data_IF_585249193691
#
_entry.id   IF_585249193691
#
_cell.length_a   1.000
_cell.length_b   1.000
_cell.length_c   1.000
_cell.angle_alpha   90.00
_cell.angle_beta   90.00
_cell.angle_gamma   90.00
#
_symmetry.space_group_name_H-M   'P 1'
#
loop_
_entity.id
_entity.type
_entity.pdbx_description
1 polymer ?
#
# COMPACT_ATOMS: atom_id res chain seq x y z
N UNK A 1 17.63 -21.99 -40.56
CA UNK A 1 16.46 -21.83 -39.13
C UNK A 1 16.47 -20.73 -38.76
N UNK A 2 15.58 -19.75 -39.20
CA UNK A 2 15.27 -18.25 -38.90
C UNK A 2 14.49 -18.33 -37.63
N UNK A 3 14.90 -17.64 -36.66
CA UNK A 3 14.50 -17.06 -35.19
C UNK A 3 13.65 -16.06 -35.80
N UNK A 4 12.18 -16.02 -35.66
CA UNK A 4 11.37 -14.65 -35.52
C UNK A 4 11.49 -14.22 -34.07
N UNK A 5 12.59 -13.30 -33.79
CA UNK A 5 12.26 -12.20 -32.45
C UNK A 5 10.48 -11.72 -32.04
N UNK A 6 9.97 -12.23 -31.63
CA UNK A 6 8.93 -11.40 -31.22
C UNK A 6 8.92 -10.53 -30.47
N UNK A 7 8.37 -9.14 -31.83
CA UNK A 7 8.24 -7.29 -31.08
C UNK A 7 7.67 -7.37 -29.92
N UNK A 8 8.58 -7.13 -28.65
CA UNK A 8 7.66 -6.65 -27.71
C UNK A 8 6.35 -5.77 -27.86
N UNK A 9 5.22 -5.72 -27.22
CA UNK A 9 3.81 -4.92 -27.56
C UNK A 9 4.10 -4.11 -26.50
N UNK A 10 4.54 -2.72 -27.68
CA UNK A 10 4.71 -1.21 -26.99
C UNK A 10 3.14 -1.75 -25.78
N UNK A 11 4.12 -1.25 -24.36
CA UNK A 11 3.03 -1.05 -23.39
C UNK A 11 2.05 0.39 -23.95
N UNK A 12 0.96 0.28 -23.88
CA UNK A 12 0.29 1.79 -24.02
C UNK A 12 0.35 2.20 -22.55
N UNK A 13 1.18 3.73 -23.21
CA UNK A 13 1.55 4.59 -22.27
C UNK A 13 0.06 4.93 -21.51
N UNK A 14 -0.10 5.34 -20.07
CA UNK A 14 -0.84 5.38 -19.00
C UNK A 14 -1.58 6.32 -19.72
N UNK A 15 -2.50 6.71 -20.02
CA UNK A 15 -3.05 7.85 -20.67
C UNK A 15 -2.61 9.53 -20.15
N UNK A 16 -2.05 10.25 -20.45
CA UNK A 16 -1.06 11.49 -19.89
C UNK A 16 -2.41 12.13 -19.24
N UNK A 17 -1.67 12.37 -17.63
CA UNK A 17 -2.82 13.15 -16.87
C UNK A 17 -3.36 14.84 -17.69
N UNK A 18 -4.44 15.48 -17.73
CA UNK A 18 -4.92 16.33 -18.00
C UNK A 18 -4.14 17.65 -17.65
N UNK A 19 -3.30 18.51 -18.60
CA UNK A 19 -2.45 19.37 -17.96
C UNK A 19 -2.35 20.64 -17.26
N UNK A 20 -3.20 20.31 -16.75
CA UNK A 20 -3.99 21.00 -15.51
C UNK A 20 -3.82 20.78 -14.41
N UNK A 21 -3.25 19.13 -14.33
CA UNK A 21 -3.82 18.08 -13.15
C UNK A 21 -2.67 17.65 -12.63
N UNK A 22 -2.67 17.22 -11.08
CA UNK A 22 -1.50 16.98 -10.57
C UNK A 22 -1.69 15.97 -9.48
N UNK A 23 -0.66 14.88 -9.76
CA UNK A 23 -1.14 13.87 -8.54
C UNK A 23 -0.48 13.82 -7.28
N UNK A 24 -1.65 14.03 -6.35
CA UNK A 24 -1.61 13.52 -5.09
C UNK A 24 -1.46 12.52 -4.73
N UNK A 25 -0.03 11.90 -3.79
CA UNK A 25 -0.30 10.52 -3.57
C UNK A 25 -0.91 10.40 -1.96
N UNK A 26 -2.31 9.61 -2.13
CA UNK A 26 -2.67 8.99 -0.94
C UNK A 26 -1.65 8.41 -0.35
N UNK A 27 -1.72 8.30 1.14
CA UNK A 27 -0.97 6.96 2.31
C UNK A 27 -1.81 5.59 2.29
N UNK A 28 -0.88 4.75 2.11
CA UNK A 28 -0.74 3.40 2.33
C UNK A 28 -1.78 3.18 3.32
N UNK A 29 -3.19 2.27 3.48
CA UNK A 29 -3.85 1.99 4.73
C UNK A 29 -2.93 0.94 5.85
N UNK A 30 -2.73 1.32 6.64
CA UNK A 30 -2.02 0.22 7.76
C UNK A 30 -3.17 -0.37 8.71
N UNK A 31 -3.24 -1.39 9.24
CA UNK A 31 -3.08 -1.94 10.17
C UNK A 31 -3.13 -1.39 11.25
N UNK A 32 -3.76 -1.63 12.25
CA UNK A 32 -3.63 -0.95 13.62
C UNK A 32 -2.64 -2.02 14.08
N UNK A 33 -1.54 -1.67 14.87
CA UNK A 33 -0.44 -2.53 15.49
C UNK A 33 -1.01 -3.62 16.58
N UNK A 34 -0.96 -4.88 16.33
CA UNK A 34 -1.61 -5.72 17.46
C UNK A 34 -1.11 -5.82 18.65
N UNK A 35 -2.30 -6.27 19.86
CA UNK A 35 -1.83 -5.91 21.05
C UNK A 35 -0.34 -6.39 21.14
N UNK A 36 0.20 -6.01 22.84
CA UNK A 36 1.51 -6.73 22.96
C UNK A 36 1.93 -8.32 23.26
N UNK A 37 0.60 -8.84 23.68
CA UNK A 37 0.34 -9.92 24.31
C UNK A 37 -0.13 -10.95 23.25
N UNK A 38 -0.86 -10.04 22.39
CA UNK A 38 -1.20 -10.87 20.87
C UNK A 38 -0.45 -12.10 20.46
N UNK A 39 -0.56 -13.36 19.82
CA UNK A 39 0.21 -14.39 19.02
C UNK A 39 0.07 -13.76 17.51
N UNK A 40 -0.49 -12.82 17.34
CA UNK A 40 -0.39 -12.29 15.85
C UNK A 40 1.31 -11.87 16.00
N UNK A 41 1.62 -12.41 14.26
CA UNK A 41 2.45 -11.81 13.57
C UNK A 41 2.98 -10.25 13.74
N UNK A 42 4.00 -9.92 14.62
CA UNK A 42 4.38 -8.36 14.57
C UNK A 42 5.11 -7.64 13.25
N UNK A 43 4.35 -6.57 12.80
CA UNK A 43 4.20 -6.05 11.63
C UNK A 43 5.51 -4.98 11.62
N UNK A 44 6.81 -4.16 11.28
CA UNK A 44 7.66 -2.93 11.35
C UNK A 44 7.52 -2.57 9.90
N UNK A 45 6.95 -1.58 9.43
CA UNK A 45 6.95 -0.82 8.39
C UNK A 45 8.14 0.22 7.87
N UNK A 46 8.98 -0.04 6.82
CA UNK A 46 10.30 0.62 6.66
C UNK A 46 9.68 1.83 6.19
N UNK A 47 10.73 3.19 6.33
CA UNK A 47 10.76 4.20 5.47
C UNK A 47 11.78 4.44 4.98
N UNK A 48 12.45 5.19 3.96
CA UNK A 48 13.68 5.38 2.98
C UNK A 48 14.22 5.89 4.28
N UNK A 49 13.33 7.11 5.31
CA UNK A 49 14.12 7.67 6.87
C UNK A 49 13.84 7.38 7.89
N UNK A 50 13.65 5.90 7.74
CA UNK A 50 14.02 5.17 9.09
C UNK A 50 15.63 4.66 9.24
N UNK A 51 16.44 4.94 10.46
CA UNK A 51 17.70 4.76 10.59
C UNK A 51 17.61 3.10 10.87
N UNK A 52 18.91 2.55 10.58
CA UNK A 52 19.06 1.45 10.52
C UNK A 52 18.92 0.55 11.62
N UNK A 53 19.91 1.10 12.67
CA UNK A 53 19.93 1.13 14.34
C UNK A 53 18.82 0.27 14.63
N UNK A 54 17.92 1.81 14.64
CA UNK A 54 16.79 2.22 15.36
C UNK A 54 15.62 0.89 14.79
N UNK A 55 15.88 0.59 13.72
CA UNK A 55 14.79 -0.45 13.19
C UNK A 55 15.14 -1.88 13.50
N UNK A 56 16.95 -2.02 13.68
CA UNK A 56 17.24 -3.34 14.02
C UNK A 56 16.52 -3.66 15.71
N UNK A 57 16.79 -2.83 16.37
CA UNK A 57 16.51 -2.67 18.01
C UNK A 57 14.78 -2.66 17.93
N UNK A 58 13.76 -2.00 16.93
CA UNK A 58 12.87 -2.82 16.82
C UNK A 58 12.53 -3.96 16.82
N UNK A 59 12.96 -4.55 16.20
CA UNK A 59 12.50 -5.68 15.47
C UNK A 59 13.16 -6.89 16.99
N UNK A 60 14.34 -6.66 17.47
CA UNK A 60 14.91 -7.45 18.38
C UNK A 60 13.67 -7.51 19.55
N UNK A 61 13.11 -5.76 19.86
CA UNK A 61 12.38 -5.99 20.91
C UNK A 61 11.14 -6.88 20.28
N UNK A 62 10.25 -6.28 19.13
CA UNK A 62 9.08 -7.48 18.75
C UNK A 62 9.74 -9.32 18.62
N UNK A 63 10.73 -9.69 18.51
CA UNK A 63 11.12 -11.05 19.19
C UNK A 63 11.18 -11.52 20.09
N UNK A 64 11.80 -10.52 20.93
CA UNK A 64 11.99 -10.79 22.64
C UNK A 64 10.19 -11.31 23.57
N UNK A 65 9.58 -10.36 22.75
CA UNK A 65 8.27 -10.72 23.10
C UNK A 65 7.70 -12.00 23.00
N UNK A 66 7.76 -12.42 21.87
CA UNK A 66 7.83 -13.74 21.45
C UNK A 66 8.28 -14.66 22.39
N UNK A 67 9.69 -14.68 22.81
CA UNK A 67 10.04 -15.66 24.07
C UNK A 67 10.05 -15.92 25.48
N UNK A 68 9.27 -14.23 25.60
CA UNK A 68 8.72 -14.06 26.95
C UNK A 68 7.08 -14.75 27.06
N UNK A 69 6.31 -14.84 26.17
CA UNK A 69 4.85 -15.17 25.36
C UNK A 69 5.33 -17.06 26.12
N UNK A 70 5.80 -17.79 24.95
CA UNK A 70 6.55 -18.94 25.17
C UNK A 70 6.78 -19.05 26.73
N UNK A 71 8.04 -18.50 27.91
CA UNK A 71 8.17 -19.22 28.99
C UNK A 71 6.21 -18.78 29.78
N UNK A 72 5.65 -17.54 29.57
CA UNK A 72 4.53 -17.44 30.39
C UNK A 72 3.32 -18.79 30.24
N UNK A 73 3.51 -19.25 29.18
CA UNK A 73 2.40 -20.26 28.31
C UNK A 73 2.54 -21.53 29.11
N UNK A 74 4.26 -21.64 29.12
CA UNK A 74 4.68 -23.16 29.91
C UNK A 74 4.10 -22.64 31.20
N UNK A 75 4.09 -21.65 32.44
CA UNK A 75 4.08 -21.34 33.24
C UNK A 75 2.75 -21.41 33.54
N UNK A 76 1.94 -20.78 33.08
CA UNK A 76 0.31 -20.98 33.09
C UNK A 76 -0.26 -22.41 32.89
N UNK A 77 0.32 -22.80 31.83
CA UNK A 77 -0.47 -24.07 31.18
C UNK A 77 -0.32 -25.27 32.66
N UNK A 78 0.86 -25.31 33.57
CA UNK A 78 1.27 -26.48 34.54
C UNK A 78 0.41 -25.44 35.97
N UNK A 79 0.03 -24.23 35.91
CA UNK A 79 -1.15 -24.26 36.41
C UNK A 79 -2.22 -24.47 36.57
N UNK A 80 -2.67 -24.29 35.12
CA UNK A 80 -4.10 -24.45 34.92
C UNK A 80 -4.45 -26.28 35.26
N UNK A 81 -3.70 -27.12 34.36
CA UNK A 81 -3.16 -28.56 34.53
C UNK A 81 -3.70 -28.75 36.25
N UNK A 82 -2.41 -28.26 36.61
CA UNK A 82 -2.82 -28.55 38.31
C UNK A 82 -3.75 -28.12 39.25
N UNK A 83 -5.12 -27.19 38.72
CA UNK A 83 -5.78 -26.44 39.17
C UNK A 83 -7.35 -27.36 38.81
N UNK A 84 -6.94 -27.62 37.42
CA UNK A 84 -8.20 -28.28 36.44
C UNK A 84 -8.04 -30.09 37.31
N UNK A 85 -6.94 -31.13 37.22
CA UNK A 85 -5.97 -32.17 38.45
C UNK A 85 -7.08 -32.07 39.43
N UNK A 86 -7.27 -30.83 40.54
CA UNK A 86 -7.50 -30.90 41.66
C UNK A 86 -9.01 -30.58 41.61
N UNK A 87 -9.81 -30.09 40.50
CA UNK A 87 -11.20 -30.17 40.47
C UNK A 87 -11.45 -31.39 40.23
N UNK A 88 -10.78 -32.53 39.24
CA UNK A 88 -11.70 -33.73 38.81
C UNK A 88 -10.86 -34.74 39.69
N UNK A 89 -10.87 -34.73 40.78
CA UNK A 89 -11.00 -35.71 41.29
C UNK A 89 -11.75 -37.06 41.04
N UNK A 90 -10.34 -38.21 41.23
CA UNK A 90 -10.43 -39.71 40.76
C UNK A 90 -11.55 -40.23 39.84
N UNK A 91 -11.59 -40.27 38.54
CA UNK A 91 -12.11 -41.23 37.78
C UNK A 91 -10.80 -41.33 36.64
N UNK A 92 -10.23 -42.44 36.48
CA UNK A 92 -8.95 -42.90 35.53
C UNK A 92 -9.50 -43.06 33.95
N UNK A 93 -7.81 -43.20 33.59
CA UNK A 93 -8.09 -43.60 31.70
C UNK A 93 -7.93 -42.18 30.97
N UNK A 94 -6.32 -43.08 31.25
CA UNK A 94 -5.76 -41.90 30.22
C UNK A 94 -5.78 -42.37 29.22
N UNK A 95 -6.35 -41.19 27.79
CA UNK A 95 -6.20 -41.11 26.82
C UNK A 95 -5.52 -39.92 25.88
N UNK A 96 -4.42 -40.14 25.95
CA UNK A 96 -3.33 -39.34 25.53
C UNK A 96 -3.63 -38.67 24.31
N UNK A 97 -4.24 -37.52 24.63
CA UNK A 97 -4.82 -36.57 23.62
C UNK A 97 -3.61 -35.58 23.14
N UNK A 98 -3.46 -35.22 21.69
CA UNK A 98 -2.05 -34.48 21.20
C UNK A 98 -1.62 -33.34 21.04
N UNK A 99 -0.24 -33.44 22.43
CA UNK A 99 -0.34 -32.30 23.03
C UNK A 99 1.26 -31.86 22.04
N UNK A 100 2.04 -32.62 21.73
CA UNK A 100 2.92 -32.64 21.04
C UNK A 100 2.81 -32.10 19.41
N UNK A 101 1.91 -32.10 18.73
CA UNK A 101 1.48 -31.64 17.54
C UNK A 101 1.08 -30.22 17.19
N UNK A 102 0.71 -29.48 17.89
CA UNK A 102 0.10 -27.93 18.41
C UNK A 102 1.57 -27.21 18.75
N UNK A 103 2.81 -27.93 19.75
CA UNK A 103 3.56 -26.77 19.78
C UNK A 103 5.09 -26.86 18.71
N UNK A 104 4.55 -27.56 17.67
CA UNK A 104 5.58 -27.67 16.62
C UNK A 104 5.29 -26.64 15.77
N UNK A 105 3.60 -26.30 15.58
CA UNK A 105 3.37 -25.34 14.78
C UNK A 105 3.39 -23.69 15.27
N UNK A 106 2.98 -23.64 16.64
CA UNK A 106 3.02 -22.70 17.24
C UNK A 106 4.55 -21.29 17.34
N UNK A 107 5.57 -22.10 16.82
CA UNK A 107 7.00 -21.30 16.21
C UNK A 107 7.11 -21.02 14.83
N UNK A 108 6.27 -21.85 13.94
CA UNK A 108 6.11 -21.05 12.29
C UNK A 108 5.25 -19.90 12.64
N UNK A 109 4.62 -19.93 13.39
CA UNK A 109 3.12 -18.49 13.98
C UNK A 109 4.00 -17.03 14.44
N UNK A 110 5.46 -17.53 15.06
CA UNK A 110 5.91 -16.53 15.86
C UNK A 110 6.99 -15.94 14.71
N UNK A 111 6.81 -14.69 13.79
CA UNK A 111 7.22 -14.02 13.16
C UNK A 111 7.16 -12.87 13.11
N UNK A 112 8.26 -11.92 12.84
CA UNK A 112 8.09 -10.41 12.75
C UNK A 112 8.58 -10.19 11.21
N UNK A 113 7.44 -9.33 10.34
CA UNK A 113 7.18 -8.99 9.51
C UNK A 113 8.16 -7.55 9.38
N UNK A 114 8.90 -7.42 8.27
CA UNK A 114 9.37 -6.21 7.86
C UNK A 114 8.88 -6.00 6.55
N UNK A 115 8.04 -4.89 6.61
CA UNK A 115 7.48 -4.81 5.05
C UNK A 115 8.01 -3.12 4.83
N UNK A 116 8.66 -3.36 3.03
CA UNK A 116 9.24 -1.94 2.65
C UNK A 116 8.67 -1.80 1.14
N UNK A 117 8.55 -0.84 0.65
CA UNK A 117 8.20 -0.32 -0.27
C UNK A 117 8.90 0.65 -1.47
N UNK A 118 9.07 0.24 -2.54
CA UNK A 118 9.97 1.10 -3.31
C UNK A 118 11.76 1.58 -2.83
N UNK A 119 12.12 3.21 -2.57
CA UNK A 119 13.59 2.92 -2.45
C UNK A 119 13.74 2.29 -0.64
N UNK A 120 13.05 2.07 0.07
CA UNK A 120 13.17 1.48 1.39
C UNK A 120 12.96 0.04 1.01
N UNK A 121 12.92 -0.90 0.19
CA UNK A 121 13.26 -1.99 0.02
C UNK A 121 15.15 -2.17 0.14
N UNK A 122 15.92 -1.55 -0.76
CA UNK A 122 17.34 -1.29 -0.74
C UNK A 122 17.80 -2.22 1.21
N UNK A 123 17.10 -1.04 1.94
CA UNK A 123 17.19 -0.81 3.43
C UNK A 123 16.76 -2.22 3.59
N UNK A 124 15.46 -2.45 3.62
CA UNK A 124 14.92 -3.89 4.23
C UNK A 124 15.75 -5.08 3.76
N UNK A 125 16.62 -5.12 2.54
CA UNK A 125 17.24 -6.20 2.21
C UNK A 125 18.50 -6.21 3.15
N UNK A 126 19.03 -5.28 3.32
CA UNK A 126 20.50 -5.08 4.46
C UNK A 126 19.96 -5.42 5.94
N UNK A 127 18.52 -5.35 6.00
CA UNK A 127 18.26 -5.45 7.42
C UNK A 127 18.18 -7.11 7.25
N UNK A 128 17.37 -7.97 6.60
CA UNK A 128 17.72 -9.39 6.15
C UNK A 128 18.89 -9.97 6.29
N UNK A 129 19.99 -9.26 5.46
CA UNK A 129 21.43 -9.72 5.57
C UNK A 129 21.62 -9.72 6.85
N UNK A 130 21.76 -8.51 7.19
CA UNK A 130 22.10 -8.48 8.86
C UNK A 130 21.57 -9.57 9.92
N UNK A 131 20.16 -9.97 9.60
CA UNK A 131 19.68 -10.96 10.35
C UNK A 131 19.79 -12.18 10.48
N UNK A 132 20.45 -12.45 9.11
CA UNK A 132 20.91 -13.33 7.94
C UNK A 132 21.96 -13.69 9.06
N UNK A 133 23.00 -13.02 9.33
CA UNK A 133 24.43 -13.24 9.74
C UNK A 133 24.30 -13.53 11.26
N UNK A 134 22.99 -13.63 11.91
CA UNK A 134 23.10 -14.00 13.89
C UNK A 134 22.66 -15.22 13.51
N UNK A 135 23.29 -16.13 14.61
CA UNK A 135 23.02 -17.69 14.92
C UNK A 135 21.85 -18.12 15.31
N UNK A 136 21.03 -16.58 15.62
CA UNK A 136 19.78 -17.07 16.52
C UNK A 136 18.42 -16.43 15.77
N UNK A 137 19.08 -16.02 14.75
CA UNK A 137 17.50 -15.78 13.21
C UNK A 137 17.77 -16.60 12.11
N UNK A 138 16.75 -16.66 11.61
CA UNK A 138 16.33 -17.24 10.65
C UNK A 138 15.26 -16.34 9.63
N UNK A 139 15.90 -15.88 8.53
CA UNK A 139 14.97 -15.13 7.58
C UNK A 139 14.53 -15.61 6.22
N UNK A 140 13.21 -14.84 6.05
CA UNK A 140 12.31 -15.62 4.76
C UNK A 140 12.15 -14.28 4.06
N UNK A 141 12.26 -14.15 2.87
CA UNK A 141 11.83 -12.88 2.15
C UNK A 141 10.87 -13.34 1.11
N UNK A 142 9.55 -12.65 0.90
CA UNK A 142 8.85 -12.47 -0.01
C UNK A 142 8.95 -11.19 -0.49
N UNK A 143 8.57 -11.14 -1.92
CA UNK A 143 8.26 -10.13 -2.69
C UNK A 143 6.68 -10.05 -3.25
N UNK A 144 5.88 -8.87 -3.43
CA UNK A 144 4.41 -8.63 -3.91
C UNK A 144 4.69 -7.55 -4.83
N UNK A 145 3.36 -7.24 -4.96
CA UNK A 145 2.70 -6.22 -5.50
C UNK A 145 1.49 -5.77 -5.11
N UNK A 146 1.28 -4.47 -4.58
CA UNK A 146 0.59 -3.71 -4.00
C UNK A 146 -0.18 -2.39 -4.74
N UNK A 147 -1.25 -2.82 -5.21
CA UNK A 147 -2.18 -1.33 -5.89
C UNK A 147 -2.43 -0.39 -4.85
N UNK A 148 -1.88 0.78 -5.45
CA UNK A 148 -1.92 2.16 -4.42
C UNK A 148 -2.70 3.06 -5.25
N UNK A 149 -4.02 4.06 -4.97
CA UNK A 149 -4.87 4.65 -5.34
C UNK A 149 -4.35 6.07 -4.86
N UNK A 150 -3.68 7.02 -5.68
CA UNK A 150 -3.23 8.63 -5.85
C UNK A 150 -4.89 9.09 -6.48
N UNK A 151 -4.82 10.80 -5.50
CA UNK A 151 -5.82 10.88 -6.25
C UNK A 151 -5.55 12.34 -7.37
N UNK A 152 -6.18 12.68 -8.22
CA UNK A 152 -5.88 13.59 -9.31
C UNK A 152 -6.64 15.05 -8.94
N UNK A 153 -5.87 15.96 -8.44
CA UNK A 153 -6.06 17.68 -8.36
C UNK A 153 -5.79 18.56 -9.14
N UNK A 154 -6.82 19.14 -10.01
CA UNK A 154 -6.79 20.36 -11.01
C UNK A 154 -5.42 21.53 -10.05
N UNK A 155 -4.37 21.56 -10.56
CA UNK A 155 -3.61 22.99 -10.14
C UNK A 155 -4.51 24.11 -10.65
N UNK A 156 -5.30 24.78 -10.07
CA UNK A 156 -5.73 25.79 -10.35
C UNK A 156 -4.94 27.36 -10.29
N UNK A 157 -3.38 26.96 -9.62
CA UNK A 157 -2.70 28.04 -9.22
C UNK A 157 -1.94 28.47 -10.77
N UNK A 158 -1.97 27.85 -11.70
CA UNK A 158 -1.56 28.90 -12.97
C UNK A 158 -2.42 29.46 -13.91
N UNK A 159 -3.97 29.51 -13.53
CA UNK A 159 -4.66 30.17 -14.07
C UNK A 159 -3.87 31.38 -13.54
N UNK A 160 -4.36 32.37 -14.87
CA UNK A 160 -4.01 34.02 -15.38
C UNK A 160 -5.16 34.57 -14.79
N UNK A 161 -5.00 35.81 -13.91
CA UNK A 161 -6.31 36.33 -13.83
C UNK A 161 -7.35 36.63 -14.90
N UNK A 162 -6.60 36.51 -16.46
CA UNK A 162 -7.54 36.67 -17.77
C UNK A 162 -8.18 35.36 -18.19
N UNK A 163 -7.34 34.30 -17.44
CA UNK A 163 -8.22 33.02 -17.82
C UNK A 163 -9.46 32.75 -17.57
N UNK A 164 -9.00 33.31 -15.64
CA UNK A 164 -10.31 33.29 -14.66
C UNK A 164 -11.54 33.98 -15.02
N UNK A 165 -11.18 35.01 -15.47
CA UNK A 165 -11.96 36.23 -16.56
C UNK A 165 -12.98 35.73 -17.82
N UNK A 166 -11.90 35.51 -18.30
CA UNK A 166 -12.58 34.16 -20.05
C UNK A 166 -13.13 33.03 -19.32
N UNK A 167 -13.22 32.66 -18.70
CA UNK A 167 -13.94 31.12 -17.55
C UNK A 167 -14.85 31.21 -17.14
N UNK A 168 -14.86 32.44 -16.46
CA UNK A 168 -16.49 33.23 -15.76
C UNK A 168 -17.15 33.93 -16.93
N UNK A 169 -16.77 34.63 -17.84
CA UNK A 169 -17.46 35.26 -18.82
C UNK A 169 -18.20 34.15 -19.69
N UNK A 170 -17.35 33.11 -20.18
CA UNK A 170 -18.03 31.92 -21.23
C UNK A 170 -19.29 31.18 -20.18
N UNK A 171 -19.25 31.36 -18.87
CA UNK A 171 -20.29 30.85 -17.85
C UNK A 171 -21.33 31.67 -17.76
N UNK A 172 -20.93 33.10 -17.89
CA UNK A 172 -22.21 34.19 -18.05
C UNK A 172 -22.80 34.01 -18.91
N UNK A 173 -21.91 33.72 -20.15
CA UNK A 173 -22.58 33.87 -21.66
C UNK A 173 -24.01 32.59 -21.77
N UNK A 174 -23.16 31.40 -21.30
CA UNK A 174 -24.21 30.20 -21.27
C UNK A 174 -25.46 30.39 -20.42
N UNK A 175 -25.55 30.90 -19.24
CA UNK A 175 -26.19 31.20 -18.10
C UNK A 175 -27.51 32.34 -18.69
N UNK A 176 -26.88 33.45 -20.06
CA UNK A 176 -27.66 33.83 -20.67
C UNK A 176 -28.13 32.74 -21.97
N UNK A 177 -29.23 31.80 -21.79
CA UNK A 177 -30.15 31.34 -22.94
C UNK A 177 -30.03 31.85 -23.69
N UNK A 178 -30.62 31.21 -24.99
CA UNK A 178 -30.55 32.53 -26.65
C UNK A 178 -31.58 32.66 -26.17
N UNK A 179 -31.98 34.15 -26.35
CA UNK A 179 -33.49 34.93 -26.26
C UNK A 179 -33.46 35.67 -27.66
N UNK A 180 -34.16 35.44 -28.41
CA UNK A 180 -34.20 35.39 -29.57
C UNK A 180 -34.47 37.33 -29.88
N UNK A 181 -34.00 37.46 -31.17
CA UNK A 181 -34.53 38.50 -32.33
C UNK A 181 -34.46 38.09 -33.46
N UNK A 182 -36.00 38.15 -34.73
CA UNK A 182 -36.02 37.72 -35.70
C UNK A 182 -35.72 39.14 -36.36
N UNK A 183 -35.17 38.84 -37.68
CA UNK A 183 -35.39 39.57 -38.79
C UNK A 183 -34.54 40.45 -39.46
N UNK A 184 -33.91 40.03 -40.43
CA UNK A 184 -33.65 40.76 -42.52
C UNK A 184 -32.64 41.54 -42.60
N UNK A 185 -32.06 41.04 -43.39
CA UNK A 185 -30.85 41.75 -45.06
C UNK A 185 -29.77 42.66 -44.22
N UNK A 186 -29.04 42.35 -44.51
CA UNK A 186 -28.11 43.09 -45.64
C UNK A 186 -26.72 42.64 -45.84
N UNK A 187 -26.26 42.35 -46.68
CA UNK A 187 -24.90 41.66 -47.55
C UNK A 187 -23.48 42.05 -46.88
N UNK A 188 -22.16 42.22 -46.69
CA UNK A 188 -21.21 42.36 -47.21
C UNK A 188 -19.66 41.75 -46.88
N UNK A 189 -19.05 40.93 -47.75
CA UNK A 189 -17.30 41.10 -47.31
C UNK A 189 -16.51 40.55 -46.48
N UNK A 190 -15.62 39.71 -46.43
CA UNK A 190 -14.50 39.43 -46.64
C UNK A 190 -13.84 39.64 -44.63
N UNK A 191 -13.14 38.26 -44.33
CA UNK A 191 -11.92 37.79 -44.31
C UNK A 191 -11.96 36.76 -43.56
N UNK A 192 -10.99 35.71 -43.96
CA UNK A 192 -10.61 34.59 -43.24
C UNK A 192 -11.47 33.20 -42.55
N UNK A 193 -11.54 32.78 -43.83
CA UNK A 193 -11.88 31.17 -42.98
C UNK A 193 -10.51 30.32 -43.28
N UNK A 194 -10.14 30.77 -41.72
CA UNK A 194 -9.35 30.20 -40.60
C UNK A 194 -10.67 29.27 -39.59
N UNK A 195 -11.26 28.99 -39.76
CA UNK A 195 -12.11 27.62 -38.95
C UNK A 195 -11.22 26.96 -38.27
N UNK A 196 -10.54 27.53 -37.29
CA UNK A 196 -9.85 26.61 -36.38
C UNK A 196 -11.43 26.20 -35.84
N UNK A 197 -11.65 24.89 -36.07
CA UNK A 197 -12.34 23.75 -35.07
C UNK A 197 -11.93 24.12 -34.11
N UNK A 198 -11.75 24.82 -32.99
CA UNK A 198 -10.97 24.31 -31.78
C UNK A 198 -12.31 24.12 -31.14
N UNK A 199 -12.08 22.60 -31.39
CA UNK A 199 -12.29 21.42 -30.71
C UNK A 199 -13.31 21.29 -29.32
N UNK A 200 -14.61 22.07 -29.05
CA UNK A 200 -15.74 22.56 -27.68
C UNK A 200 -15.48 20.41 -27.02
N UNK A 201 -13.76 20.33 -26.56
CA UNK A 201 -14.02 19.28 -25.97
C UNK A 201 -13.23 20.01 -24.55
N UNK A 202 -14.15 20.46 -23.98
CA UNK A 202 -14.14 21.23 -22.95
C UNK A 202 -15.03 19.89 -22.23
N UNK A 203 -14.64 18.54 -22.69
CA UNK A 203 -15.13 17.98 -21.26
C UNK A 203 -15.16 18.47 -20.26
N UNK A 204 -15.97 18.20 -19.43
CA UNK A 204 -16.75 17.92 -17.90
C UNK A 204 -15.53 17.68 -17.36
N UNK A 205 -14.74 18.15 -17.08
CA UNK A 205 -12.97 17.64 -16.36
C UNK A 205 -13.74 16.83 -14.59
N UNK A 206 -14.37 17.54 -14.37
CA UNK A 206 -15.08 16.29 -13.05
C UNK A 206 -15.01 14.87 -13.31
N UNK A 207 -15.26 14.37 -14.26
CA UNK A 207 -16.22 13.10 -14.07
C UNK A 207 -15.13 12.33 -14.61
N UNK A 208 -13.74 12.99 -15.25
CA UNK A 208 -12.78 11.79 -16.29
C UNK A 208 -11.99 10.93 -15.17
N UNK A 209 -11.10 11.58 -14.53
CA UNK A 209 -10.34 10.78 -13.60
C UNK A 209 -10.28 11.11 -12.12
N UNK A 210 -11.37 10.72 -11.34
CA UNK A 210 -11.53 10.88 -9.79
C UNK A 210 -9.98 10.49 -8.87
N UNK A 211 -9.50 9.61 -9.72
CA UNK A 211 -8.45 8.99 -9.01
C UNK A 211 -7.54 8.06 -9.95
N UNK A 212 -6.32 7.71 -9.73
CA UNK A 212 -5.20 6.92 -10.32
C UNK A 212 -4.73 6.09 -9.99
N UNK A 213 -5.10 4.54 -10.50
CA UNK A 213 -4.06 3.18 -9.61
C UNK A 213 -2.58 3.31 -10.27
N UNK A 214 -1.72 3.29 -9.09
CA UNK A 214 -0.27 2.83 -9.69
C UNK A 214 0.28 1.55 -8.83
N UNK A 215 0.78 0.41 -9.64
CA UNK A 215 1.50 -0.57 -8.76
C UNK A 215 2.63 -0.28 -8.38
N UNK A 216 2.82 -0.64 -6.35
CA UNK A 216 4.14 -0.36 -5.77
C UNK A 216 4.67 -1.86 -5.67
N UNK A 217 5.95 -1.88 -5.86
CA UNK A 217 6.73 -3.05 -5.46
C UNK A 217 6.79 -3.13 -4.14
N UNK A 218 6.20 -4.07 -3.72
CA UNK A 218 6.57 -4.26 -2.24
C UNK A 218 7.86 -5.95 -1.46
N UNK A 219 8.25 -5.75 -0.71
CA UNK A 219 9.19 -6.71 0.47
C UNK A 219 8.73 -6.56 1.41
N UNK A 220 8.73 -8.23 2.00
CA UNK A 220 8.23 -8.36 3.06
C UNK A 220 9.84 -9.45 3.73
N UNK A 221 10.42 -8.72 4.53
CA UNK A 221 11.19 -10.09 5.01
C UNK A 221 10.70 -10.19 6.40
N UNK A 222 10.44 -11.51 6.10
CA UNK A 222 10.15 -12.12 7.68
C UNK A 222 11.30 -12.96 8.77
N UNK A 223 11.36 -12.33 9.96
CA UNK A 223 12.47 -12.78 10.74
C UNK A 223 12.10 -13.55 11.86
N UNK A 224 12.35 -14.87 12.15
CA UNK A 224 12.11 -15.90 13.10
C UNK A 224 13.31 -16.57 13.80
N UNK A 225 12.67 -16.41 15.20
CA UNK A 225 14.19 -16.88 16.00
C UNK A 225 14.51 -18.68 15.84
N UNK A 226 15.37 -18.33 15.92
CA UNK A 226 15.99 -19.91 15.55
C UNK A 226 15.65 -20.98 16.51
N UNK A 227 15.43 -21.95 16.74
CA UNK A 227 15.29 -22.90 17.89
C UNK A 227 16.87 -23.28 18.10
N UNK A 228 17.59 -23.24 19.46
CA UNK A 228 19.11 -24.06 19.81
C UNK A 228 19.30 -24.75 18.88
N UNK A 229 19.88 -25.21 18.20
CA UNK A 229 20.53 -26.79 17.40
C UNK A 229 21.62 -27.11 18.58
#
# INVERSE_FOLDING_TARGET
>A
MTTTHLRRRSHKRSKELPKNSRLVKRQLPRPLPPPRLSADPKTVYVSTKSPFVSTVKRVRKALAVFKDQSKISVASGGRQKRAFQRRQGDSGQNEAGPSTATAIIDDKSKYVTIKATGKAIEKALGLGLYFQGQKDTSVEIRTGTIEATDDVRVDQSHMTFDDLMKAKEKIERNARGPSGREGEDAMDVDENDDAAEESDEFEEIDDVFPSRTRNISVIEVIVRNKAPT
#
